data_IF_191413345921
#
_entry.id   IF_191413345921
#
_cell.length_a   1.000
_cell.length_b   1.000
_cell.length_c   1.000
_cell.angle_alpha   90.00
_cell.angle_beta   90.00
_cell.angle_gamma   90.00
#
_symmetry.space_group_name_H-M   'P 1'
#
loop_
_entity.id
_entity.type
_entity.pdbx_description
1 polymer ?
#
# COMPACT_ATOMS: atom_id res chain seq x y z
N UNK A 1 20.96 -74.64 -42.29
CA UNK A 1 21.06 -73.61 -43.33
C UNK A 1 19.49 -72.57 -42.97
N UNK A 2 19.02 -71.51 -43.15
CA UNK A 2 18.06 -70.65 -42.73
C UNK A 2 18.62 -69.88 -41.01
N UNK A 3 18.10 -68.79 -41.02
CA UNK A 3 17.68 -67.85 -42.19
C UNK A 3 17.57 -66.20 -41.02
N UNK A 4 18.75 -65.23 -41.40
CA UNK A 4 18.53 -64.24 -41.06
C UNK A 4 17.62 -63.28 -41.18
N UNK A 5 16.98 -62.50 -39.83
CA UNK A 5 15.91 -61.80 -40.12
C UNK A 5 16.19 -60.73 -39.09
N UNK A 6 16.25 -59.47 -39.78
CA UNK A 6 16.47 -58.29 -39.20
C UNK A 6 15.10 -57.67 -38.80
N UNK A 7 14.76 -57.85 -37.31
CA UNK A 7 13.90 -56.53 -36.99
C UNK A 7 14.43 -55.58 -36.08
N UNK A 8 14.24 -54.11 -36.77
CA UNK A 8 14.40 -53.21 -36.15
C UNK A 8 13.36 -52.78 -35.26
N UNK A 9 13.04 -52.36 -34.07
CA UNK A 9 12.48 -51.58 -33.30
C UNK A 9 12.43 -49.98 -33.56
N UNK A 10 11.58 -49.65 -34.73
CA UNK A 10 11.37 -48.43 -34.82
C UNK A 10 10.65 -47.20 -33.04
N UNK A 11 11.32 -46.32 -32.54
CA UNK A 11 10.50 -46.10 -31.48
C UNK A 11 9.78 -44.68 -32.29
N UNK A 12 8.62 -44.67 -31.79
CA UNK A 12 7.64 -43.17 -32.62
C UNK A 12 8.64 -42.01 -31.47
N UNK A 13 8.80 -41.03 -32.44
CA UNK A 13 9.19 -39.79 -32.09
C UNK A 13 7.64 -39.12 -32.08
N UNK A 14 7.08 -38.84 -31.07
CA UNK A 14 6.11 -37.84 -31.35
C UNK A 14 7.11 -36.81 -30.79
N UNK A 15 7.31 -36.21 -31.80
CA UNK A 15 7.67 -34.48 -32.28
C UNK A 15 6.50 -33.41 -32.05
N UNK A 16 6.84 -32.95 -31.07
CA UNK A 16 5.58 -31.67 -30.06
C UNK A 16 5.60 -30.62 -31.40
N UNK A 17 4.99 -30.24 -31.61
CA UNK A 17 4.94 -29.16 -32.98
C UNK A 17 5.23 -27.95 -31.74
N UNK A 18 6.15 -27.05 -32.36
CA UNK A 18 6.43 -25.95 -31.52
C UNK A 18 5.24 -24.89 -31.74
N UNK A 19 5.15 -24.26 -30.73
CA UNK A 19 3.92 -23.19 -30.85
C UNK A 19 4.41 -22.15 -32.00
N UNK A 20 3.68 -21.84 -33.35
CA UNK A 20 4.14 -21.09 -34.12
C UNK A 20 3.73 -19.72 -33.60
N UNK A 21 5.06 -18.58 -32.99
CA UNK A 21 4.88 -17.45 -32.56
C UNK A 21 3.90 -16.59 -33.83
N UNK A 22 2.75 -16.62 -34.00
CA UNK A 22 1.62 -16.03 -34.43
C UNK A 22 2.43 -14.29 -34.51
N UNK A 23 2.99 -13.16 -35.43
CA UNK A 23 2.68 -12.15 -34.96
C UNK A 23 1.44 -11.23 -35.41
N UNK A 24 0.87 -10.58 -34.68
CA UNK A 24 -0.30 -9.36 -34.10
C UNK A 24 0.14 -8.50 -35.21
N UNK A 25 1.08 -7.93 -35.13
CA UNK A 25 1.43 -6.73 -35.70
C UNK A 25 2.86 -6.05 -36.09
N UNK A 26 3.16 -5.02 -36.52
CA UNK A 26 4.88 -4.47 -36.63
C UNK A 26 4.90 -3.05 -36.05
N UNK A 27 5.63 -2.64 -35.92
CA UNK A 27 5.49 -1.09 -35.11
C UNK A 27 7.30 -0.73 -35.36
N UNK A 28 7.29 0.13 -36.15
CA UNK A 28 9.18 0.00 -36.73
C UNK A 28 9.27 -0.95 -37.02
N UNK A 29 10.64 -1.28 -36.03
CA UNK A 29 11.22 -2.86 -36.09
C UNK A 29 11.08 -3.75 -35.14
N UNK A 30 9.91 -3.55 -34.69
CA UNK A 30 9.22 -4.26 -33.24
C UNK A 30 8.53 -4.93 -33.93
N UNK A 31 8.07 -6.50 -33.59
CA UNK A 31 6.80 -7.32 -33.57
C UNK A 31 6.14 -7.47 -32.51
N UNK A 32 4.99 -7.38 -32.67
CA UNK A 32 4.05 -7.77 -31.57
C UNK A 32 3.37 -8.97 -31.66
N UNK A 33 3.52 -9.64 -30.63
CA UNK A 33 3.54 -11.09 -30.74
C UNK A 33 1.99 -11.45 -30.51
N UNK A 34 1.14 -12.79 -30.95
CA UNK A 34 -0.49 -12.81 -30.54
C UNK A 34 -0.08 -13.49 -29.09
N UNK A 35 1.48 -14.09 -28.56
CA UNK A 35 1.58 -14.30 -27.03
C UNK A 35 1.45 -12.79 -26.02
N UNK A 36 1.83 -11.93 -26.79
CA UNK A 36 1.88 -10.53 -25.77
C UNK A 36 0.69 -10.44 -25.63
N UNK A 37 -0.11 -9.98 -26.74
CA UNK A 37 -1.52 -9.96 -26.79
C UNK A 37 -2.47 -10.94 -25.91
N UNK A 38 -2.65 -12.01 -25.75
CA UNK A 38 -3.19 -12.96 -24.78
C UNK A 38 -2.82 -12.73 -23.64
N UNK A 39 -1.00 -12.65 -23.49
CA UNK A 39 -0.80 -12.33 -21.92
C UNK A 39 -1.38 -11.31 -21.27
N UNK A 40 -1.61 -9.54 -22.22
CA UNK A 40 -1.70 -8.82 -21.26
C UNK A 40 -3.69 -9.03 -21.67
N UNK A 41 -4.66 -9.36 -22.19
CA UNK A 41 -5.82 -10.03 -22.30
C UNK A 41 -5.96 -10.71 -20.94
N UNK A 42 -4.88 -11.87 -20.95
CA UNK A 42 -5.17 -12.75 -19.36
C UNK A 42 -5.05 -11.83 -18.39
N UNK A 43 -4.38 -10.97 -17.87
CA UNK A 43 -4.09 -10.14 -17.18
C UNK A 43 -5.04 -9.21 -16.49
N UNK A 44 -5.56 -8.44 -18.06
CA UNK A 44 -6.70 -7.55 -17.99
C UNK A 44 -8.29 -8.08 -17.13
N UNK A 45 -8.04 -9.67 -17.82
CA UNK A 45 -9.28 -10.49 -17.20
C UNK A 45 -9.22 -10.58 -15.87
N UNK A 46 -8.23 -11.13 -15.67
CA UNK A 46 -8.09 -11.81 -13.89
C UNK A 46 -8.59 -10.31 -12.88
N UNK A 47 -7.67 -9.58 -13.25
CA UNK A 47 -7.93 -7.99 -12.31
C UNK A 47 -9.12 -7.36 -12.50
N UNK A 48 -10.36 -7.52 -13.82
CA UNK A 48 -11.44 -7.32 -13.93
C UNK A 48 -12.38 -8.63 -12.98
N UNK A 49 -11.84 -9.43 -12.96
CA UNK A 49 -13.06 -10.94 -12.69
C UNK A 49 -13.62 -11.63 -13.92
N UNK A 50 -13.40 -10.96 -15.19
CA UNK A 50 -14.14 -11.53 -16.39
C UNK A 50 -13.61 -12.71 -16.81
N UNK A 51 -14.59 -13.54 -17.30
CA UNK A 51 -14.73 -15.04 -17.66
C UNK A 51 -14.67 -15.23 -19.04
N UNK A 52 -13.64 -15.02 -19.37
CA UNK A 52 -13.24 -14.90 -20.81
C UNK A 52 -14.10 -16.29 -21.46
N UNK A 53 -14.52 -17.34 -20.78
CA UNK A 53 -14.58 -18.75 -21.60
C UNK A 53 -15.79 -18.89 -21.55
N UNK A 54 -16.68 -18.13 -21.34
CA UNK A 54 -18.33 -17.85 -21.18
C UNK A 54 -18.73 -16.56 -22.29
N UNK A 55 -18.13 -15.30 -22.74
CA UNK A 55 -18.27 -14.09 -23.26
C UNK A 55 -17.36 -14.21 -24.50
N UNK A 56 -17.30 -14.90 -25.76
CA UNK A 56 -16.35 -14.59 -26.84
C UNK A 56 -16.53 -13.35 -27.09
N UNK A 57 -17.71 -12.54 -27.44
CA UNK A 57 -17.70 -11.00 -27.80
C UNK A 57 -16.64 -10.55 -26.48
N UNK A 58 -16.44 -11.06 -25.59
CA UNK A 58 -15.94 -9.31 -24.32
C UNK A 58 -14.44 -10.18 -24.88
N UNK A 59 -14.72 -11.19 -24.78
CA UNK A 59 -12.72 -11.93 -25.38
C UNK A 59 -12.41 -11.38 -26.42
N UNK A 60 -13.13 -10.91 -27.36
CA UNK A 60 -12.85 -10.13 -29.54
C UNK A 60 -12.55 -8.83 -28.95
N UNK A 61 -13.28 -8.39 -27.65
CA UNK A 61 -12.93 -6.72 -27.56
C UNK A 61 -11.82 -6.58 -26.83
N UNK A 62 -11.62 -7.21 -25.52
CA UNK A 62 -9.98 -7.12 -25.01
C UNK A 62 -8.98 -7.46 -25.79
N UNK A 63 -9.31 -8.27 -26.71
CA UNK A 63 -8.27 -8.89 -27.91
C UNK A 63 -7.91 -7.62 -28.48
N UNK A 64 -8.71 -7.17 -29.51
CA UNK A 64 -8.50 -5.73 -30.41
C UNK A 64 -7.87 -4.58 -29.02
N UNK A 65 -8.21 -4.32 -27.68
CA UNK A 65 -7.89 -3.21 -26.42
C UNK A 65 -6.21 -3.60 -26.54
N UNK A 66 -6.03 -4.69 -26.36
CA UNK A 66 -4.87 -5.37 -25.83
C UNK A 66 -3.66 -4.71 -27.02
N UNK A 67 -4.12 -5.25 -28.20
CA UNK A 67 -3.12 -4.95 -29.20
C UNK A 67 -3.39 -3.71 -29.22
N UNK A 68 -4.26 -2.51 -29.73
CA UNK A 68 -3.96 -1.04 -29.75
C UNK A 68 -2.85 -0.86 -28.28
N UNK A 69 -3.06 -1.13 -27.68
CA UNK A 69 -2.30 -0.81 -26.23
C UNK A 69 -1.17 -1.28 -26.14
N UNK A 70 -0.89 -2.21 -26.81
CA UNK A 70 0.66 -2.75 -27.47
C UNK A 70 1.30 -1.94 -28.31
N UNK A 71 0.39 -1.56 -29.46
CA UNK A 71 0.72 -0.92 -30.41
C UNK A 71 1.13 0.60 -29.90
N UNK A 72 0.35 1.39 -29.47
CA UNK A 72 0.32 2.65 -28.49
C UNK A 72 1.58 2.94 -27.66
N UNK A 73 2.12 1.54 -26.85
CA UNK A 73 2.99 1.71 -26.43
C UNK A 73 4.48 1.22 -26.81
N UNK A 74 4.42 0.40 -27.90
CA UNK A 74 5.44 0.68 -29.32
C UNK A 74 5.79 1.88 -29.74
N UNK A 75 4.62 2.53 -30.04
CA UNK A 75 4.46 3.77 -30.44
C UNK A 75 5.21 4.72 -29.49
N UNK A 76 4.88 4.53 -28.16
CA UNK A 76 5.40 5.68 -27.37
C UNK A 76 6.89 5.45 -27.21
N UNK A 77 7.60 4.30 -26.88
CA UNK A 77 8.60 3.44 -27.04
C UNK A 77 9.25 4.39 -28.04
N UNK A 78 9.23 3.98 -29.40
CA UNK A 78 10.46 4.38 -30.64
C UNK A 78 10.30 6.06 -30.38
N UNK A 79 9.15 6.85 -30.35
CA UNK A 79 9.35 8.05 -30.48
C UNK A 79 10.37 9.06 -29.37
N UNK A 80 9.72 7.96 -27.82
CA UNK A 80 10.81 8.31 -27.21
C UNK A 80 12.05 7.95 -26.98
N UNK A 81 12.41 7.14 -27.72
CA UNK A 81 14.16 6.90 -28.20
C UNK A 81 14.62 8.15 -28.89
N UNK A 82 14.04 8.07 -30.08
CA UNK A 82 13.89 9.81 -31.14
C UNK A 82 14.35 10.66 -30.48
N UNK A 83 13.84 10.85 -29.70
CA UNK A 83 14.05 11.82 -28.13
C UNK A 83 14.75 12.24 -27.60
N UNK A 84 15.44 10.90 -27.46
CA UNK A 84 16.40 10.41 -26.55
C UNK A 84 16.18 10.88 -25.12
N UNK A 85 14.92 10.23 -24.54
CA UNK A 85 14.71 9.96 -23.03
C UNK A 85 15.31 8.78 -22.78
N UNK A 86 15.96 8.96 -21.59
CA UNK A 86 16.82 8.36 -20.63
C UNK A 86 16.24 8.23 -19.25
N UNK A 87 16.20 6.99 -18.86
CA UNK A 87 16.54 6.41 -17.03
C UNK A 87 17.48 5.71 -16.71
N UNK A 88 17.82 6.04 -15.42
CA UNK A 88 18.82 6.09 -14.85
C UNK A 88 18.62 4.30 -14.29
N UNK A 89 20.25 3.47 -14.53
CA UNK A 89 19.76 1.98 -13.69
C UNK A 89 19.42 1.98 -12.58
N UNK A 90 19.77 3.33 -11.72
CA UNK A 90 18.72 3.32 -10.28
C UNK A 90 17.95 2.91 -10.38
N UNK A 91 16.73 4.10 -10.90
CA UNK A 91 15.31 3.94 -11.27
C UNK A 91 14.60 2.34 -11.96
N UNK A 92 15.43 1.94 -12.28
CA UNK A 92 15.03 0.23 -13.22
C UNK A 92 15.08 -0.45 -12.10
N UNK A 93 16.34 -0.36 -11.08
CA UNK A 93 16.39 -1.73 -9.65
C UNK A 93 15.36 -1.64 -8.89
N UNK A 94 15.39 -0.53 -8.54
CA UNK A 94 14.29 0.74 -7.30
C UNK A 94 12.66 0.10 -7.85
N UNK A 95 12.45 0.22 -9.23
CA UNK A 95 11.41 -0.26 -9.45
C UNK A 95 10.98 -1.95 -9.71
N UNK A 96 12.22 -2.76 -10.44
CA UNK A 96 11.98 -3.90 -10.26
C UNK A 96 12.25 -4.36 -8.29
N UNK A 97 12.58 -3.90 -7.81
CA UNK A 97 12.58 -3.81 -6.24
C UNK A 97 11.39 -3.95 -5.39
N UNK A 98 10.74 -2.87 -6.17
CA UNK A 98 9.11 -2.31 -5.64
C UNK A 98 8.48 -3.63 -5.99
N UNK A 99 8.26 -3.89 -7.30
CA UNK A 99 7.50 -5.08 -7.77
C UNK A 99 7.64 -6.56 -7.00
N UNK A 100 9.25 -6.27 -6.99
CA UNK A 100 9.68 -8.33 -5.99
C UNK A 100 8.98 -8.19 -4.80
N UNK A 101 8.65 -6.92 -3.83
CA UNK A 101 8.33 -6.61 -2.46
C UNK A 101 6.56 -6.96 -2.86
N UNK A 102 6.10 -6.14 -3.92
CA UNK A 102 4.57 -6.40 -3.63
C UNK A 102 4.65 -7.94 -3.84
N UNK A 103 5.01 -9.12 -4.72
CA UNK A 103 4.91 -10.07 -5.15
C UNK A 103 4.93 -10.89 -4.03
N UNK A 104 6.31 -10.65 -3.34
CA UNK A 104 6.87 -11.53 -1.73
C UNK A 104 5.47 -10.95 -0.85
N UNK A 105 4.66 -9.41 -0.88
CA UNK A 105 3.97 -9.04 0.04
C UNK A 105 2.50 -10.21 -0.33
N UNK A 106 2.09 -10.57 -1.33
CA UNK A 106 1.26 -11.17 -1.73
C UNK A 106 1.30 -12.50 -1.43
N UNK A 107 2.13 -13.15 -1.86
CA UNK A 107 2.78 -14.16 -1.91
C UNK A 107 3.01 -14.98 -0.45
N UNK A 108 3.22 -14.36 0.54
CA UNK A 108 3.68 -14.02 1.88
C UNK A 108 4.82 -14.75 2.80
N UNK A 109 5.72 -15.21 1.66
CA UNK A 109 7.22 -15.34 1.65
C UNK A 109 7.71 -15.41 0.12
N UNK A 110 9.12 -15.46 0.16
CA UNK A 110 9.83 -15.55 -0.73
C UNK A 110 9.77 -16.62 -1.92
N UNK A 111 10.15 -18.03 -0.94
CA UNK A 111 9.92 -19.10 -1.24
C UNK A 111 8.89 -19.45 -2.36
N UNK A 112 7.53 -19.04 -1.58
CA UNK A 112 6.27 -19.25 -2.02
C UNK A 112 6.26 -18.09 -3.00
N UNK A 113 6.86 -16.72 -3.68
CA UNK A 113 6.73 -16.28 -4.44
C UNK A 113 7.90 -16.60 -5.59
N UNK A 114 8.29 -17.43 -5.31
CA UNK A 114 9.91 -17.97 -6.38
C UNK A 114 8.87 -19.12 -7.39
N UNK A 115 8.18 -20.25 -6.50
CA UNK A 115 7.00 -21.28 -6.88
C UNK A 115 5.98 -20.59 -7.47
N UNK A 116 5.36 -19.42 -7.24
CA UNK A 116 4.67 -18.63 -8.16
C UNK A 116 5.16 -18.49 -9.37
N UNK A 117 6.41 -17.64 -9.22
CA UNK A 117 6.99 -17.16 -10.52
C UNK A 117 7.29 -18.53 -11.50
N UNK A 118 7.62 -19.38 -11.18
CA UNK A 118 8.58 -20.58 -11.76
C UNK A 118 9.83 -20.24 -12.41
N UNK A 119 10.77 -19.10 -11.22
CA UNK A 119 12.19 -19.04 -11.04
C UNK A 119 12.35 -18.45 -10.22
N UNK A 120 13.69 -17.71 -9.99
CA UNK A 120 14.14 -17.21 -8.82
C UNK A 120 13.88 -15.80 -9.48
N UNK A 121 13.84 -15.20 -7.99
CA UNK A 121 13.90 -13.90 -7.95
C UNK A 121 14.61 -12.78 -8.42
N UNK A 122 16.30 -13.59 -8.67
CA UNK A 122 17.48 -13.02 -8.74
C UNK A 122 16.93 -13.47 -10.60
N UNK A 123 16.46 -14.56 -11.04
CA UNK A 123 16.30 -15.01 -12.79
C UNK A 123 15.56 -13.36 -12.76
N UNK A 124 13.98 -13.58 -11.83
CA UNK A 124 13.35 -12.63 -12.94
C UNK A 124 13.67 -11.08 -12.86
N UNK A 125 14.42 -10.21 -11.63
CA UNK A 125 14.89 -9.43 -12.04
C UNK A 125 15.72 -8.70 -13.19
N UNK A 126 16.85 -9.78 -13.51
CA UNK A 126 17.58 -9.97 -14.80
C UNK A 126 16.77 -9.66 -15.90
N UNK A 127 15.76 -10.98 -16.11
CA UNK A 127 14.93 -11.12 -17.26
C UNK A 127 13.67 -9.75 -17.73
N UNK A 128 12.97 -9.59 -16.69
CA UNK A 128 12.54 -8.53 -16.75
C UNK A 128 13.02 -6.72 -16.83
N UNK A 129 14.40 -6.53 -16.58
CA UNK A 129 15.29 -5.17 -16.78
C UNK A 129 14.81 -4.66 -17.34
N UNK A 130 14.84 -4.83 -18.92
CA UNK A 130 14.53 -4.14 -20.32
C UNK A 130 12.92 -3.66 -20.50
N UNK A 131 12.72 -5.03 -19.87
CA UNK A 131 10.91 -4.38 -19.83
C UNK A 131 10.72 -3.50 -19.12
N UNK A 132 11.01 -3.68 -17.68
CA UNK A 132 10.95 -2.07 -16.92
C UNK A 132 11.59 -1.21 -17.09
N UNK A 133 12.82 -1.17 -17.57
CA UNK A 133 13.37 0.64 -18.41
C UNK A 133 12.19 0.88 -19.08
N UNK A 134 11.95 -0.48 -20.25
CA UNK A 134 11.03 0.82 -21.59
C UNK A 134 9.92 1.21 -21.25
N UNK A 135 9.61 0.43 -19.99
CA UNK A 135 7.95 0.75 -19.36
C UNK A 135 7.93 2.25 -18.50
N UNK A 136 9.53 2.77 -18.09
CA UNK A 136 9.48 3.81 -17.39
C UNK A 136 9.96 4.83 -18.33
N UNK A 137 10.68 4.51 -19.61
CA UNK A 137 11.15 5.55 -19.89
C UNK A 137 9.47 5.93 -21.28
N UNK A 138 8.42 5.35 -21.44
CA UNK A 138 7.34 5.29 -21.65
C UNK A 138 6.47 6.04 -20.43
N UNK A 139 6.47 5.94 -19.67
CA UNK A 139 5.85 6.52 -18.82
C UNK A 139 6.38 7.93 -18.23
N UNK A 140 7.57 8.47 -18.34
CA UNK A 140 8.59 9.73 -18.39
C UNK A 140 8.22 10.22 -19.66
N UNK A 141 7.94 9.73 -20.38
CA UNK A 141 8.32 10.46 -22.48
C UNK A 141 6.44 11.04 -22.20
N UNK A 142 5.65 9.73 -21.58
CA UNK A 142 4.12 10.18 -21.66
C UNK A 142 3.97 11.55 -20.89
N UNK A 143 4.62 11.14 -19.38
CA UNK A 143 3.91 12.29 -18.40
C UNK A 143 5.16 13.61 -18.86
N UNK A 144 5.83 13.81 -19.70
CA UNK A 144 6.84 15.11 -20.37
C UNK A 144 5.87 16.04 -21.43
N UNK A 145 5.06 14.84 -22.48
CA UNK A 145 4.37 15.26 -22.99
C UNK A 145 3.19 15.96 -22.49
N UNK A 146 2.28 15.19 -21.22
CA UNK A 146 1.02 15.95 -21.16
C UNK A 146 0.99 16.78 -19.99
N UNK A 147 2.42 16.96 -18.91
CA UNK A 147 2.75 18.03 -17.82
C UNK A 147 2.71 18.96 -18.74
N UNK A 148 2.57 19.74 -19.50
CA UNK A 148 2.76 21.17 -20.52
C UNK A 148 1.45 21.49 -21.03
N UNK A 149 0.43 20.36 -21.02
CA UNK A 149 -1.12 21.05 -21.16
C UNK A 149 -1.62 21.38 -19.61
N UNK A 150 -2.21 22.29 -19.97
CA UNK A 150 -3.11 23.31 -18.77
C UNK A 150 -4.38 23.27 -19.66
N UNK A 151 -5.58 23.87 -18.67
CA UNK A 151 -6.75 24.63 -19.14
C UNK A 151 -6.90 25.62 -18.02
N UNK A 152 -7.43 26.59 -19.19
CA UNK A 152 -7.89 27.54 -18.60
C UNK A 152 -9.55 27.41 -18.51
N UNK A 153 -10.28 28.70 -17.85
CA UNK A 153 -11.31 28.70 -17.20
C UNK A 153 -12.23 28.45 -18.10
N UNK A 154 -12.14 28.88 -19.70
CA UNK A 154 -13.22 29.15 -20.87
C UNK A 154 -13.83 27.17 -20.92
N UNK A 155 -11.97 26.36 -21.05
CA UNK A 155 -12.07 25.20 -21.50
C UNK A 155 -12.87 24.56 -20.20
N UNK A 156 -12.70 25.11 -18.80
CA UNK A 156 -13.58 24.16 -17.88
C UNK A 156 -15.25 24.30 -18.13
N UNK A 157 -15.33 25.66 -18.51
CA UNK A 157 -17.01 25.83 -18.40
C UNK A 157 -17.25 25.20 -19.81
N UNK A 158 -16.66 24.85 -20.89
CA UNK A 158 -16.97 24.09 -22.53
C UNK A 158 -17.12 22.85 -22.11
N UNK A 159 -15.92 22.22 -21.02
CA UNK A 159 -16.33 20.94 -20.86
C UNK A 159 -17.86 20.27 -19.98
N UNK A 160 -17.53 21.66 -18.58
CA UNK A 160 -19.04 21.30 -18.08
C UNK A 160 -20.04 21.29 -18.60
N UNK A 161 -20.44 22.15 -19.54
CA UNK A 161 -22.00 22.32 -20.46
C UNK A 161 -21.51 20.94 -21.29
N UNK A 162 -21.15 20.43 -22.12
CA UNK A 162 -20.98 19.58 -23.38
C UNK A 162 -20.60 18.27 -21.86
N UNK A 163 -20.42 17.95 -21.01
CA UNK A 163 -20.52 17.10 -20.05
C UNK A 163 -21.49 16.72 -19.08
N UNK A 164 -22.32 18.04 -18.93
CA UNK A 164 -22.72 17.87 -17.35
C UNK A 164 -23.43 17.04 -16.89
N UNK A 165 -24.15 16.29 -18.19
CA UNK A 165 -25.63 15.09 -18.22
C UNK A 165 -24.27 13.83 -17.97
N UNK A 166 -23.48 13.64 -18.15
CA UNK A 166 -22.88 12.60 -18.33
C UNK A 166 -21.76 11.94 -16.98
N UNK A 167 -21.72 13.61 -15.96
CA UNK A 167 -20.80 13.67 -14.98
C UNK A 167 -21.74 12.86 -13.76
N UNK A 168 -20.53 11.76 -13.31
CA UNK A 168 -21.13 11.19 -12.24
C UNK A 168 -21.06 12.39 -10.58
N UNK A 169 -22.24 12.08 -9.67
CA UNK A 169 -22.20 12.15 -8.38
C UNK A 169 -20.90 12.74 -8.00
N UNK A 170 -20.46 13.72 -7.02
CA UNK A 170 -19.45 13.98 -6.04
C UNK A 170 -19.86 13.68 -5.08
N UNK A 171 -19.04 12.79 -4.22
CA UNK A 171 -19.08 12.87 -2.64
C UNK A 171 -19.18 14.16 -1.94
N UNK A 172 -19.70 14.40 -0.55
CA UNK A 172 -19.39 15.47 -0.37
C UNK A 172 -17.70 15.38 1.21
N UNK A 173 -17.37 16.35 0.68
CA UNK A 173 -15.77 16.26 1.52
C UNK A 173 -16.22 17.03 3.05
N UNK A 174 -15.79 16.14 4.04
CA UNK A 174 -15.45 17.01 5.09
C UNK A 174 -14.15 16.96 5.42
N UNK A 175 -13.43 18.47 5.59
CA UNK A 175 -12.43 19.12 6.67
C UNK A 175 -11.97 18.58 8.37
N UNK A 176 -11.65 17.29 8.13
CA UNK A 176 -11.73 17.14 9.62
C UNK A 176 -10.75 17.00 10.79
N UNK A 177 -10.50 17.85 11.74
CA UNK A 177 -9.38 18.20 12.34
C UNK A 177 -9.82 17.32 13.85
N UNK A 178 -9.25 16.39 14.62
CA UNK A 178 -9.01 15.55 15.48
C UNK A 178 -7.56 15.67 17.25
N UNK A 179 -8.07 15.77 18.28
CA UNK A 179 -7.50 15.07 18.96
C UNK A 179 -7.48 13.62 19.81
N UNK A 180 -6.51 12.85 19.58
CA UNK A 180 -6.31 11.54 19.99
C UNK A 180 -5.83 11.32 21.25
N UNK A 181 -6.06 10.53 22.69
CA UNK A 181 -6.00 10.62 23.91
C UNK A 181 -6.16 9.32 23.73
N UNK A 182 -5.08 8.49 24.19
CA UNK A 182 -4.77 7.38 24.72
C UNK A 182 -5.18 6.93 25.66
N UNK A 183 -5.62 5.64 26.29
CA UNK A 183 -5.73 5.29 27.17
C UNK A 183 -4.85 4.35 28.25
N UNK A 184 -4.79 5.33 29.02
CA UNK A 184 -3.33 4.77 29.89
C UNK A 184 -4.22 4.10 31.23
N UNK A 185 -3.02 3.24 31.03
CA UNK A 185 -3.01 1.97 32.47
C UNK A 185 -2.76 3.13 33.88
N UNK A 186 -3.59 2.48 34.65
CA UNK A 186 -3.26 3.13 35.95
C UNK A 186 -1.85 2.74 36.37
N UNK A 187 -1.50 3.37 37.72
CA UNK A 187 -0.08 3.13 38.36
C UNK A 187 -1.00 2.12 39.26
N UNK A 188 -1.71 1.25 39.42
CA UNK A 188 -2.22 -0.40 40.02
C UNK A 188 -1.67 -0.74 38.90
N UNK A 189 -2.63 -1.02 37.74
CA UNK A 189 -2.40 -1.81 36.80
C UNK A 189 -0.68 -1.73 36.84
N UNK A 190 -0.31 -0.63 36.14
CA UNK A 190 1.30 -0.98 36.01
C UNK A 190 1.93 -1.54 37.24
N UNK A 191 1.85 -1.47 38.37
CA UNK A 191 2.25 -2.30 39.44
C UNK A 191 2.31 -3.71 39.80
N UNK A 192 0.93 -3.88 38.91
CA UNK A 192 0.24 -5.26 38.84
C UNK A 192 1.19 -6.23 37.66
N UNK A 193 1.51 -5.36 36.63
CA UNK A 193 2.14 -5.97 35.64
C UNK A 193 3.83 -5.91 36.08
N UNK A 194 4.10 -5.21 36.76
CA UNK A 194 5.79 -5.30 37.27
C UNK A 194 5.62 -6.00 38.09
N UNK A 195 5.02 -6.69 38.71
CA UNK A 195 4.80 -7.35 39.75
C UNK A 195 5.29 -8.91 39.25
N UNK A 196 3.83 -9.09 38.22
CA UNK A 196 3.77 -10.22 37.31
C UNK A 196 5.43 -10.50 36.70
N UNK A 197 5.52 -9.65 36.15
CA UNK A 197 6.98 -9.92 35.31
C UNK A 197 8.32 -10.14 36.06
N UNK A 198 8.31 -9.24 37.60
CA UNK A 198 9.54 -9.94 38.26
C UNK A 198 9.10 -11.28 38.49
N UNK A 199 7.91 -11.87 38.79
CA UNK A 199 8.05 -13.20 39.04
C UNK A 199 8.44 -14.00 38.23
N UNK A 200 8.09 -14.08 37.21
CA UNK A 200 8.33 -14.83 35.40
C UNK A 200 9.59 -14.31 35.86
N UNK A 201 10.56 -13.40 35.72
CA UNK A 201 11.94 -13.28 36.16
C UNK A 201 12.74 -13.97 37.00
N UNK A 202 12.36 -14.40 38.18
CA UNK A 202 12.79 -14.67 39.45
C UNK A 202 12.48 -16.30 39.13
N UNK A 203 11.41 -16.73 38.36
CA UNK A 203 11.31 -17.92 37.89
C UNK A 203 12.37 -18.60 37.04
N UNK A 204 13.03 -17.67 35.72
CA UNK A 204 14.08 -17.91 34.94
C UNK A 204 15.46 -18.31 35.76
N UNK A 205 15.72 -16.94 36.32
CA UNK A 205 17.02 -17.01 37.09
C UNK A 205 17.01 -18.03 38.23
N UNK A 206 15.93 -18.80 38.80
CA UNK A 206 15.72 -19.85 39.23
C UNK A 206 15.76 -21.13 38.59
N UNK A 207 16.07 -21.16 37.69
CA UNK A 207 16.14 -21.95 36.50
C UNK A 207 14.88 -22.84 35.53
N UNK A 208 13.84 -22.14 35.40
CA UNK A 208 12.65 -22.45 34.76
C UNK A 208 13.03 -22.02 33.08
N UNK A 209 12.04 -22.57 32.46
CA UNK A 209 12.63 -22.30 30.68
C UNK A 209 12.42 -20.59 30.51
N UNK A 210 12.99 -20.25 30.34
CA UNK A 210 12.27 -18.86 29.43
C UNK A 210 11.71 -19.00 28.26
N UNK A 211 11.89 -20.50 27.68
CA UNK A 211 10.77 -20.89 26.06
C UNK A 211 8.93 -20.98 26.64
N UNK A 212 9.61 -21.87 27.68
CA UNK A 212 8.27 -22.20 28.37
C UNK A 212 7.35 -21.10 28.86
N UNK A 213 7.73 -19.87 29.93
CA UNK A 213 7.69 -19.16 30.52
C UNK A 213 7.03 -18.41 29.51
N UNK A 214 7.86 -17.83 28.20
CA UNK A 214 7.28 -16.94 26.94
C UNK A 214 6.21 -17.26 26.68
N UNK A 215 6.27 -18.87 26.51
CA UNK A 215 4.81 -19.68 25.57
C UNK A 215 3.56 -19.32 26.66
N UNK A 216 3.78 -19.44 28.06
CA UNK A 216 2.46 -19.53 28.72
C UNK A 216 2.40 -17.94 29.06
N UNK A 217 2.91 -16.90 29.24
CA UNK A 217 2.84 -15.59 29.97
C UNK A 217 2.90 -14.24 29.08
N UNK A 218 4.25 -14.36 27.99
CA UNK A 218 4.22 -13.74 26.85
C UNK A 218 2.59 -13.04 26.19
N UNK A 219 2.84 -11.82 26.16
CA UNK A 219 1.17 -11.19 25.60
C UNK A 219 1.95 -10.03 24.28
N UNK A 220 3.30 -10.75 23.51
CA UNK A 220 3.68 -11.12 22.39
C UNK A 220 2.81 -11.81 21.35
N UNK A 221 1.82 -11.03 20.45
CA UNK A 221 1.13 -12.10 19.67
C UNK A 221 2.27 -12.65 18.53
N UNK A 222 3.02 -12.33 18.39
CA UNK A 222 4.23 -12.13 17.29
C UNK A 222 4.75 -13.48 17.67
N UNK A 223 5.29 -13.45 18.89
CA UNK A 223 6.83 -14.58 19.24
C UNK A 223 6.75 -15.38 20.51
N UNK A 224 5.74 -14.97 21.33
CA UNK A 224 4.86 -15.90 22.34
C UNK A 224 5.28 -17.43 22.11
N UNK A 225 4.59 -17.64 21.32
CA UNK A 225 4.27 -19.37 20.87
C UNK A 225 5.78 -19.97 20.26
N UNK A 226 6.98 -19.25 20.07
CA UNK A 226 8.06 -19.44 19.51
C UNK A 226 9.05 -19.31 21.09
N UNK A 227 8.50 -18.69 22.02
CA UNK A 227 9.33 -18.99 23.76
C UNK A 227 10.03 -17.30 23.24
N UNK A 228 9.45 -16.01 22.71
CA UNK A 228 9.61 -14.74 22.92
C UNK A 228 11.08 -15.06 21.87
N UNK A 229 11.25 -15.84 20.95
CA UNK A 229 12.31 -15.26 20.04
C UNK A 229 12.11 -14.57 18.59
N UNK A 230 12.78 -13.14 18.85
CA UNK A 230 12.71 -12.55 17.55
C UNK A 230 13.35 -12.44 17.00
N UNK A 231 14.59 -13.84 16.68
CA UNK A 231 15.75 -13.82 15.57
C UNK A 231 16.59 -12.98 15.64
N UNK A 232 17.38 -12.41 14.78
CA UNK A 232 18.16 -11.35 14.87
C UNK A 232 17.34 -10.33 14.16
N UNK A 233 17.88 -9.42 14.88
CA UNK A 233 17.49 -7.90 14.84
C UNK A 233 18.67 -7.03 14.54
N UNK A 234 18.36 -6.04 13.81
CA UNK A 234 19.00 -5.02 13.98
C UNK A 234 19.05 -3.83 14.42
N UNK A 235 20.05 -2.96 14.49
CA UNK A 235 19.93 -1.33 15.03
C UNK A 235 18.63 -0.51 14.77
N UNK A 236 18.11 -0.06 15.03
CA UNK A 236 16.86 0.93 14.72
C UNK A 236 15.40 0.28 14.40
N UNK A 237 15.41 -1.12 14.40
CA UNK A 237 14.26 -1.80 14.39
C UNK A 237 13.39 -2.06 15.54
N UNK A 238 14.15 -1.73 16.65
CA UNK A 238 12.83 -1.39 17.59
C UNK A 238 12.79 -0.41 18.65
N UNK A 239 12.27 -0.28 19.57
CA UNK A 239 11.60 0.67 20.60
C UNK A 239 12.96 1.15 21.52
N UNK A 240 13.08 2.29 21.87
CA UNK A 240 14.26 2.98 22.33
C UNK A 240 15.02 2.03 23.41
N UNK A 241 14.14 2.07 25.00
CA UNK A 241 14.02 1.46 25.84
C UNK A 241 14.80 0.18 25.70
N UNK A 242 14.06 -0.70 24.78
CA UNK A 242 13.90 -2.03 24.25
C UNK A 242 15.27 -2.30 23.92
N UNK A 243 15.71 -1.24 23.17
CA UNK A 243 16.65 -1.62 22.31
C UNK A 243 18.28 -1.59 22.85
N UNK A 244 18.07 0.26 23.44
CA UNK A 244 19.53 -0.12 24.70
C UNK A 244 20.25 -1.32 25.52
N UNK A 245 18.36 -1.88 26.25
CA UNK A 245 19.30 -3.41 27.37
C UNK A 245 19.38 -4.60 25.86
N UNK A 246 18.70 -4.31 24.70
CA UNK A 246 19.24 -5.48 23.95
C UNK A 246 20.77 -5.63 23.72
N UNK A 247 21.41 -4.52 23.02
CA UNK A 247 22.52 -4.04 22.56
C UNK A 247 23.27 -3.67 23.73
N UNK A 248 22.82 -3.08 25.09
CA UNK A 248 24.06 -3.11 25.84
C UNK A 248 24.35 -4.07 27.07
N UNK A 249 23.67 -4.63 27.22
CA UNK A 249 23.37 -6.32 28.11
C UNK A 249 24.25 -6.88 27.83
N UNK A 250 24.66 -7.84 28.91
CA UNK A 250 25.86 -9.12 28.62
C UNK A 250 24.86 -10.13 28.15
N UNK A 251 25.37 -10.83 27.46
CA UNK A 251 25.42 -12.15 26.24
C UNK A 251 24.97 -13.20 27.26
N UNK A 252 23.65 -13.91 27.40
CA UNK A 252 23.17 -14.70 28.14
C UNK A 252 22.02 -14.18 29.46
N UNK A 253 22.40 -13.12 29.83
CA UNK A 253 21.55 -12.35 31.28
C UNK A 253 20.42 -11.79 30.98
N UNK A 254 19.34 -12.12 31.47
CA UNK A 254 17.91 -11.71 32.08
C UNK A 254 18.08 -10.35 32.65
N UNK A 255 17.57 -9.57 31.33
CA UNK A 255 17.19 -8.03 31.94
C UNK A 255 16.53 -7.80 33.11
N UNK A 256 16.55 -6.58 34.34
CA UNK A 256 15.00 -6.30 34.90
C UNK A 256 14.30 -5.83 33.92
N UNK A 257 13.44 -5.69 34.22
CA UNK A 257 12.23 -5.09 33.51
C UNK A 257 11.64 -4.18 33.30
N UNK A 258 11.69 -3.74 31.83
CA UNK A 258 12.13 -2.69 31.01
C UNK A 258 10.52 -2.31 30.06
N UNK A 259 10.04 -1.12 30.74
CA UNK A 259 9.05 -0.48 30.31
C UNK A 259 9.15 0.25 29.43
N UNK A 260 7.75 -0.23 28.40
CA UNK A 260 7.91 0.56 27.26
C UNK A 260 6.84 0.87 26.63
N UNK A 261 6.18 1.69 25.26
CA UNK A 261 4.66 1.64 25.39
C UNK A 261 3.52 0.37 25.10
N UNK A 262 4.35 -0.50 24.84
CA UNK A 262 3.52 -1.77 24.92
C UNK A 262 3.23 -2.39 26.32
N UNK A 263 4.30 -2.00 27.28
CA UNK A 263 4.26 -2.74 28.40
C UNK A 263 5.52 -3.24 29.38
N UNK A 264 5.72 -4.19 30.35
CA UNK A 264 6.89 -4.24 30.50
C UNK A 264 7.11 -5.31 30.25
N UNK A 265 9.02 -5.40 29.60
CA UNK A 265 9.66 -6.87 28.75
C UNK A 265 11.16 -6.81 30.04
N UNK A 266 10.85 -8.09 29.46
CA UNK A 266 12.34 -8.94 30.10
C UNK A 266 12.79 -9.51 28.78
N UNK A 267 14.31 -9.21 29.00
CA UNK A 267 15.21 -9.38 27.61
C UNK A 267 16.20 -10.08 27.92
N UNK A 268 16.15 -11.39 26.95
CA UNK A 268 17.66 -11.63 26.89
C UNK A 268 18.47 -11.55 25.48
N UNK A 269 19.67 -11.39 25.86
CA UNK A 269 20.51 -11.24 24.42
C UNK A 269 21.36 -12.30 24.40
N UNK A 270 20.67 -13.02 23.42
CA UNK A 270 21.42 -14.87 23.21
C UNK A 270 22.73 -14.63 22.28
N UNK A 271 22.86 -13.60 21.42
CA UNK A 271 24.09 -13.65 20.39
C UNK A 271 24.06 -12.38 19.94
N UNK A 272 25.36 -11.80 19.65
CA UNK A 272 25.77 -10.20 18.58
C UNK A 272 26.54 -10.78 17.63
N UNK A 273 26.24 -9.99 16.75
CA UNK A 273 27.47 -10.17 15.22
C UNK A 273 26.90 -8.63 14.56
N UNK A 274 28.25 -7.97 15.07
CA UNK A 274 28.10 -6.22 14.47
C UNK A 274 26.66 -5.75 15.15
N UNK A 275 25.86 -4.63 13.83
CA UNK A 275 24.71 -4.05 14.06
C UNK A 275 23.73 -5.20 14.65
N UNK A 276 24.12 -6.68 14.42
CA UNK A 276 22.80 -7.01 14.68
C UNK A 276 22.87 -8.25 15.85
N UNK A 277 21.87 -7.99 16.99
CA UNK A 277 21.31 -8.90 17.99
C UNK A 277 20.35 -10.15 17.94
N UNK A 278 20.89 -11.34 18.29
CA UNK A 278 20.01 -12.10 18.17
C UNK A 278 19.41 -12.07 19.82
N UNK A 279 17.68 -11.80 19.96
CA UNK A 279 17.07 -11.64 21.46
C UNK A 279 15.99 -12.24 21.54
N UNK A 280 15.63 -12.57 22.74
CA UNK A 280 14.14 -13.62 23.02
C UNK A 280 13.83 -12.42 23.96
N UNK A 281 12.56 -12.21 24.44
CA UNK A 281 11.87 -10.98 25.52
C UNK A 281 10.59 -12.23 25.94
N UNK A 282 10.03 -11.70 26.80
CA UNK A 282 8.46 -11.77 27.46
C UNK A 282 8.10 -10.28 27.94
N UNK A 283 6.77 -10.15 27.12
CA UNK A 283 5.74 -8.89 27.37
C UNK A 283 4.93 -9.14 28.33
N UNK A 284 4.97 -8.27 29.23
CA UNK A 284 3.10 -8.20 29.92
C UNK A 284 2.76 -6.76 29.77
N UNK A 285 1.78 -7.37 29.34
CA UNK A 285 0.64 -5.54 28.97
C UNK A 285 0.24 -5.14 30.32
N UNK A 286 0.31 -4.32 30.62
CA UNK A 286 -0.79 -3.59 32.31
C UNK A 286 -1.94 -3.36 31.54
N UNK A 287 -2.85 -3.96 32.30
CA UNK A 287 -4.40 -3.86 31.88
C UNK A 287 -5.02 -2.55 31.98
N UNK A 288 -5.75 -2.14 31.02
CA UNK A 288 -6.49 -0.98 31.08
C UNK A 288 -7.88 -1.44 31.79
N UNK A 289 -8.19 -0.72 32.64
CA UNK A 289 -9.74 -0.80 33.05
C UNK A 289 -10.60 -0.10 32.45
N UNK A 290 -12.10 -0.37 33.67
CA UNK A 290 -13.23 0.93 33.06
C UNK A 290 -12.69 2.24 33.88
N UNK A 291 -11.89 1.82 35.33
CA UNK A 291 -11.89 3.06 35.79
C UNK A 291 -10.84 4.26 34.71
N UNK A 292 -9.22 3.58 34.10
CA UNK A 292 -8.50 4.03 32.91
C UNK A 292 -9.93 4.44 31.58
N UNK A 293 -10.68 3.88 31.22
CA UNK A 293 -11.15 4.64 30.28
C UNK A 293 -12.24 5.96 30.79
N UNK A 294 -12.81 5.77 31.97
CA UNK A 294 -13.51 6.81 32.61
C UNK A 294 -12.30 7.91 32.77
N UNK A 295 -11.46 7.82 33.32
CA UNK A 295 -10.44 8.95 33.39
C UNK A 295 -10.18 9.47 32.08
N UNK A 296 -9.72 8.63 31.12
CA UNK A 296 -9.25 9.44 29.73
C UNK A 296 -10.76 10.23 29.13
N UNK A 297 -12.35 9.55 29.19
CA UNK A 297 -13.08 10.00 28.71
C UNK A 297 -13.39 11.38 29.41
N UNK A 298 -13.27 11.59 30.55
CA UNK A 298 -13.63 12.44 31.76
C UNK A 298 -12.60 14.20 31.18
N UNK A 299 -11.15 13.36 31.05
CA UNK A 299 -10.33 13.82 30.54
C UNK A 299 -10.75 14.48 28.62
N UNK A 300 -11.25 14.20 28.10
CA UNK A 300 -11.64 14.19 27.10
C UNK A 300 -12.89 15.50 26.58
N UNK A 301 -13.72 14.61 27.75
CA UNK A 301 -14.84 15.97 27.60
C UNK A 301 -14.33 17.19 28.50
N UNK A 302 -13.55 17.59 29.34
CA UNK A 302 -12.88 18.68 30.24
C UNK A 302 -11.83 19.43 28.89
N UNK A 303 -11.63 18.89 27.90
CA UNK A 303 -11.17 19.15 26.19
C UNK A 303 -12.43 19.71 25.55
N UNK A 304 -13.12 19.10 25.20
CA UNK A 304 -14.06 19.12 24.40
C UNK A 304 -14.58 20.92 24.80
N UNK A 305 -14.66 21.33 26.45
CA UNK A 305 -15.63 22.41 27.07
C UNK A 305 -14.56 22.90 27.18
N UNK A 306 -13.20 23.12 27.24
CA UNK A 306 -12.17 24.15 26.85
C UNK A 306 -11.94 24.14 25.58
N UNK A 307 -12.53 23.44 23.93
CA UNK A 307 -12.64 23.95 23.04
C UNK A 307 -13.67 25.09 22.55
N UNK A 308 -13.44 26.13 22.99
CA UNK A 308 -14.53 26.88 22.69
C UNK A 308 -14.38 27.37 21.07
N UNK A 309 -13.56 27.65 20.48
CA UNK A 309 -13.38 27.49 18.87
C UNK A 309 -12.53 26.70 18.50
N UNK A 310 -12.33 27.03 17.10
CA UNK A 310 -11.25 26.41 16.10
C UNK A 310 -9.67 26.85 16.55
N UNK A 311 -9.59 27.77 16.64
CA UNK A 311 -8.57 28.05 16.81
C UNK A 311 -7.60 27.55 18.58
N UNK A 312 -8.42 27.71 19.62
CA UNK A 312 -8.30 26.74 20.53
C UNK A 312 -7.92 25.58 20.73
N UNK A 313 -9.23 24.63 19.86
CA UNK A 313 -9.05 23.17 19.15
C UNK A 313 -7.80 22.79 18.34
N UNK A 314 -7.04 23.51 17.77
CA UNK A 314 -5.61 23.14 17.20
C UNK A 314 -4.56 23.66 18.51
N UNK A 315 -4.72 24.35 19.50
CA UNK A 315 -4.02 24.41 20.33
C UNK A 315 -3.98 23.12 21.47
N UNK A 316 -5.08 23.06 21.76
CA UNK A 316 -5.36 21.94 22.39
C UNK A 316 -4.65 20.84 21.86
N UNK A 317 -5.07 19.94 20.09
CA UNK A 317 -4.45 19.46 19.92
C UNK A 317 -2.92 19.26 19.78
N UNK A 318 -2.54 20.40 19.77
CA UNK A 318 -1.09 20.32 19.88
C UNK A 318 -0.47 20.27 20.96
N UNK A 319 -1.34 20.48 22.03
CA UNK A 319 -0.80 20.28 23.70
C UNK A 319 -0.73 18.78 23.90
N UNK A 320 -2.27 18.40 23.88
CA UNK A 320 -2.86 17.10 24.49
C UNK A 320 -2.86 15.76 23.58
N UNK A 321 -2.87 16.65 22.29
CA UNK A 321 -2.74 14.76 21.22
C UNK A 321 -1.77 13.61 21.10
N UNK A 322 -2.71 12.46 21.44
CA UNK A 322 -1.36 11.45 21.29
C UNK A 322 -0.99 11.21 19.76
N UNK A 323 -1.72 11.85 19.26
CA UNK A 323 -1.17 11.12 17.48
C UNK A 323 0.08 12.53 16.51
N UNK A 324 0.90 12.08 17.11
CA UNK A 324 1.87 12.82 16.71
C UNK A 324 2.35 13.25 15.11
N UNK A 325 1.54 12.20 14.47
CA UNK A 325 1.44 12.64 12.71
C UNK A 325 0.46 13.98 12.26
N UNK A 326 -0.33 14.05 13.35
CA UNK A 326 -1.41 15.30 13.51
C UNK A 326 -1.41 16.94 14.24
N UNK A 327 -0.61 16.05 15.49
CA UNK A 327 -0.79 16.69 16.63
C UNK A 327 -0.14 18.47 15.97
N UNK A 328 1.21 18.38 15.29
CA UNK A 328 1.57 19.62 15.11
C UNK A 328 1.18 20.85 14.07
N UNK A 329 -0.16 20.02 13.32
CA UNK A 329 -0.61 20.51 12.21
C UNK A 329 -1.78 20.69 13.16
N UNK A 330 -2.15 21.14 14.53
CA UNK A 330 -3.58 20.91 14.79
C UNK A 330 -4.71 19.76 14.34
N UNK A 331 -4.24 18.62 14.07
CA UNK A 331 -5.08 17.54 14.36
C UNK A 331 -5.85 17.62 12.72
N UNK A 332 -4.92 18.16 12.22
CA UNK A 332 -5.83 18.36 10.52
C UNK A 332 -5.61 16.52 9.76
N UNK A 333 -6.67 15.76 9.73
CA UNK A 333 -6.68 14.63 8.89
C UNK A 333 -7.42 15.41 7.25
N UNK A 334 -7.31 16.47 6.93
CA UNK A 334 -7.83 16.87 5.76
C UNK A 334 -9.41 16.58 5.34
N UNK A 335 -9.42 16.82 3.83
CA UNK A 335 -10.54 16.70 3.19
C UNK A 335 -10.86 14.89 2.97
N UNK A 336 -11.95 14.55 3.70
CA UNK A 336 -12.48 12.89 4.17
C UNK A 336 -13.67 13.01 3.51
N UNK A 337 -14.17 12.08 2.60
CA UNK A 337 -14.93 11.22 2.26
C UNK A 337 -15.84 10.26 3.36
N UNK A 338 -16.58 10.31 4.06
CA UNK A 338 -17.07 9.93 5.23
C UNK A 338 -17.44 8.33 4.79
N UNK A 339 -17.90 8.48 3.56
CA UNK A 339 -18.48 7.18 2.84
C UNK A 339 -17.43 5.89 2.82
N UNK A 340 -16.00 6.32 2.46
CA UNK A 340 -14.93 5.35 2.47
C UNK A 340 -14.12 6.13 3.74
N UNK A 341 -13.94 6.58 4.66
CA UNK A 341 -13.38 6.83 5.95
C UNK A 341 -13.22 5.32 6.47
N UNK A 342 -11.90 5.00 6.75
CA UNK A 342 -11.63 4.03 7.76
C UNK A 342 -12.05 4.56 9.12
N UNK A 343 -12.80 4.87 9.51
CA UNK A 343 -13.26 5.21 11.19
C UNK A 343 -14.56 5.17 10.97
N UNK A 344 -15.16 4.30 10.65
CA UNK A 344 -17.32 4.57 10.80
C UNK A 344 -17.66 5.02 12.29
N UNK A 345 -16.67 4.71 13.50
CA UNK A 345 -17.21 5.57 14.56
C UNK A 345 -17.39 6.99 14.59
N UNK A 346 -16.06 7.85 13.34
CA UNK A 346 -16.25 9.14 13.26
C UNK A 346 -17.30 9.55 12.42
N UNK A 347 -17.82 8.60 11.24
CA UNK A 347 -18.79 9.17 10.65
C UNK A 347 -20.26 8.86 11.12
N UNK A 348 -20.32 7.87 12.08
CA UNK A 348 -21.50 8.22 12.83
C UNK A 348 -21.77 9.99 13.81
N UNK A 349 -20.48 9.99 14.60
CA UNK A 349 -20.41 11.37 15.19
C UNK A 349 -20.82 12.20 14.08
N UNK A 350 -20.02 12.33 12.92
CA UNK A 350 -20.07 14.00 11.98
C UNK A 350 -21.22 13.76 11.59
N UNK A 351 -22.17 12.89 10.80
CA UNK A 351 -23.40 12.78 10.53
C UNK A 351 -24.41 13.33 12.18
N UNK A 352 -24.28 13.28 13.19
CA UNK A 352 -25.37 13.73 14.10
C UNK A 352 -24.38 15.25 14.65
N UNK A 353 -23.44 15.61 14.26
CA UNK A 353 -22.84 17.03 14.52
C UNK A 353 -23.03 17.85 13.37
N UNK A 354 -24.37 18.77 13.87
CA UNK A 354 -25.42 18.86 12.78
C UNK A 354 -24.12 20.80 12.57
N UNK A 355 -23.34 21.19 13.22
CA UNK A 355 -22.98 22.46 13.36
C UNK A 355 -21.15 22.17 13.23
N UNK A 356 -20.83 22.92 11.87
CA UNK A 356 -19.39 23.52 11.49
C UNK A 356 -18.26 24.39 12.81
N UNK A 357 -19.24 24.16 13.52
CA UNK A 357 -18.38 25.50 14.77
C UNK A 357 -17.99 24.81 15.84
N UNK A 358 -18.33 23.33 16.55
CA UNK A 358 -18.51 22.55 17.59
C UNK A 358 -17.40 21.59 17.75
N UNK A 359 -17.16 21.12 18.75
CA UNK A 359 -16.55 19.90 19.18
C UNK A 359 -17.37 18.81 19.13
N UNK A 360 -17.01 17.98 18.97
CA UNK A 360 -17.58 15.99 18.81
C UNK A 360 -17.65 16.33 20.60
N UNK A 361 -18.66 15.31 20.88
CA UNK A 361 -18.31 14.57 22.16
C UNK A 361 -17.33 13.45 21.69
N UNK A 362 -16.74 12.57 22.93
CA UNK A 362 -15.88 11.71 23.14
C UNK A 362 -16.44 10.68 22.75
N UNK A 363 -15.16 10.10 21.29
CA UNK A 363 -15.27 8.82 20.49
C UNK A 363 -14.41 8.03 20.83
N UNK A 364 -15.34 7.24 21.50
CA UNK A 364 -14.49 5.89 21.22
C UNK A 364 -14.03 4.76 20.04
N UNK A 365 -12.05 4.69 20.03
CA UNK A 365 -12.26 4.01 19.18
C UNK A 365 -10.68 3.00 19.87
N UNK A 366 -10.41 2.30 19.35
CA UNK A 366 -9.23 1.15 19.45
C UNK A 366 -8.17 2.09 19.46
N UNK A 367 -7.54 3.22 19.44
CA UNK A 367 -6.97 4.23 19.49
C UNK A 367 -6.94 4.58 20.76
N UNK A 368 -8.17 5.09 21.40
CA UNK A 368 -8.44 5.33 22.31
C UNK A 368 -10.03 6.44 22.68
N UNK A 369 -9.63 7.87 23.36
CA UNK A 369 -10.69 8.52 23.10
C UNK A 369 -10.67 9.43 22.16
N UNK A 370 -11.54 10.08 21.25
CA UNK A 370 -11.43 10.90 19.65
C UNK A 370 -12.25 12.18 20.16
N UNK A 371 -11.83 13.43 19.97
CA UNK A 371 -12.55 14.43 20.06
C UNK A 371 -12.22 15.24 18.55
N UNK A 372 -13.20 15.48 17.92
CA UNK A 372 -13.95 15.52 16.10
C UNK A 372 -13.95 17.49 16.02
N UNK A 373 -13.46 17.94 15.28
CA UNK A 373 -13.84 19.06 14.84
C UNK A 373 -14.27 19.26 13.20
N UNK A 374 -14.87 19.46 12.81
CA UNK A 374 -15.65 19.44 11.31
C UNK A 374 -15.00 21.12 11.33
N UNK A 375 -14.02 21.66 10.39
CA UNK A 375 -13.64 22.67 10.08
C UNK A 375 -13.84 23.04 8.69
N UNK A 376 -14.74 22.25 8.07
CA UNK A 376 -15.19 22.84 6.51
C UNK A 376 -16.09 21.68 5.95
N UNK A 377 -16.82 22.05 5.31
CA UNK A 377 -17.93 20.94 4.15
C UNK A 377 -17.51 21.52 3.14
N UNK A 378 -16.97 20.85 2.02
CA UNK A 378 -17.61 21.10 0.27
C UNK A 378 -18.84 20.11 0.37
N UNK A 379 -19.76 20.94 -0.26
CA UNK A 379 -21.24 20.08 -0.35
C UNK A 379 -20.73 18.90 -1.73
N UNK A 380 -21.38 17.79 -1.70
CA UNK A 380 -21.42 17.19 -2.99
C UNK A 380 -22.75 17.16 -3.81
N UNK A 381 -23.39 15.51 -4.67
CA UNK A 381 -24.07 16.47 -5.23
C UNK A 381 -23.66 15.78 -7.17
N UNK A 382 -24.66 16.38 -7.85
CA UNK A 382 -24.37 16.51 -9.48
C UNK A 382 -23.38 17.52 -9.50
N UNK A 383 -22.15 17.44 -10.36
CA UNK A 383 -21.48 18.88 -10.12
C UNK A 383 -21.92 20.36 -10.73
N UNK A 384 -21.07 20.92 -10.34
CA UNK A 384 -21.73 22.62 -10.41
C UNK A 384 -20.48 23.43 -10.54
N UNK A 385 -20.27 24.33 -11.34
CA UNK A 385 -19.00 25.53 -11.46
C UNK A 385 -18.96 26.38 -10.53
N UNK A 386 -20.23 26.13 -9.86
CA UNK A 386 -20.17 27.21 -8.05
C UNK A 386 -19.68 26.46 -7.17
N UNK A 387 -19.60 25.49 -6.64
CA UNK A 387 -19.21 24.49 -5.90
C UNK A 387 -18.45 23.33 -5.68
N UNK A 388 -18.00 22.93 -7.29
CA UNK A 388 -17.22 22.07 -7.62
C UNK A 388 -16.51 22.32 -8.57
N UNK A 389 -15.89 23.75 -8.70
CA UNK A 389 -15.09 23.88 -9.32
C UNK A 389 -13.59 23.30 -9.84
N UNK A 390 -12.88 23.26 -8.51
CA UNK A 390 -11.83 22.42 -8.48
C UNK A 390 -11.29 20.46 -9.23
N UNK A 391 -12.62 19.73 -8.78
CA UNK A 391 -13.07 18.84 -9.32
C UNK A 391 -13.22 18.66 -10.87
N UNK A 392 -14.39 19.60 -11.62
CA UNK A 392 -14.57 19.99 -12.55
C UNK A 392 -13.38 20.21 -13.70
N UNK A 393 -12.59 21.22 -13.25
CA UNK A 393 -11.43 21.38 -13.81
C UNK A 393 -10.40 20.11 -13.75
N UNK A 394 -9.90 19.54 -13.00
CA UNK A 394 -9.20 18.50 -12.91
C UNK A 394 -10.16 17.13 -14.02
N UNK A 395 -11.43 17.08 -13.94
CA UNK A 395 -11.99 16.61 -14.90
C UNK A 395 -11.49 16.79 -16.11
N UNK A 396 -12.16 18.15 -16.54
CA UNK A 396 -11.31 19.01 -17.53
C UNK A 396 -10.53 18.68 -18.17
N UNK A 397 -9.20 19.13 -17.31
CA UNK A 397 -8.07 18.96 -17.46
C UNK A 397 -7.97 17.08 -18.01
N UNK A 398 -8.07 16.20 -17.01
CA UNK A 398 -8.30 15.29 -17.66
C UNK A 398 -8.41 14.69 -19.03
N UNK A 399 -9.44 15.22 -19.06
CA UNK A 399 -10.22 14.94 -20.47
C UNK A 399 -9.31 15.61 -21.29
N UNK A 400 -8.64 16.78 -21.22
CA UNK A 400 -8.30 17.32 -22.44
C UNK A 400 -6.64 16.59 -22.50
N UNK A 401 -6.33 16.30 -21.84
CA UNK A 401 -4.72 15.28 -21.57
C UNK A 401 -4.90 14.54 -22.64
N UNK A 402 -6.07 13.52 -22.33
CA UNK A 402 -6.95 12.17 -23.10
C UNK A 402 -6.50 12.54 -24.93
N UNK A 403 -7.70 13.87 -24.87
CA UNK A 403 -7.69 13.85 -26.23
C UNK A 403 -6.75 14.43 -27.20
N UNK A 404 -5.94 15.09 -26.45
CA UNK A 404 -4.62 15.56 -27.22
C UNK A 404 -3.51 14.79 -27.42
N UNK A 405 -3.58 13.91 -26.16
CA UNK A 405 -2.60 12.39 -26.08
C UNK A 405 -3.08 11.48 -27.59
N UNK A 406 -4.48 11.51 -27.64
CA UNK A 406 -4.73 10.34 -28.83
C UNK A 406 -4.66 11.09 -30.13
N UNK A 407 -4.56 11.94 -30.31
CA UNK A 407 -4.25 13.36 -31.58
C UNK A 407 -2.51 13.27 -31.53
N UNK A 408 -1.72 13.18 -30.58
CA UNK A 408 -0.65 13.10 -30.94
C UNK A 408 0.02 11.69 -31.11
N UNK A 409 -0.30 10.42 -30.38
CA UNK A 409 -0.63 9.33 -30.85
C UNK A 409 -0.99 8.83 -32.54
N UNK A 410 -1.87 9.52 -32.95
CA UNK A 410 -1.64 9.57 -34.27
C UNK A 410 -1.09 10.07 -35.52
N UNK A 411 -0.50 10.75 -35.31
CA UNK A 411 0.10 12.02 -35.68
C UNK A 411 1.45 11.14 -35.39
N UNK A 412 2.07 10.47 -34.07
CA UNK A 412 3.39 9.77 -33.80
C UNK A 412 2.84 8.70 -34.96
N UNK A 413 2.40 7.78 -35.03
CA UNK A 413 1.47 6.22 -35.43
C UNK A 413 2.24 7.13 -36.93
N UNK A 414 1.82 8.21 -37.56
CA UNK A 414 2.15 8.57 -39.14
C UNK A 414 3.22 8.77 -39.03
N UNK A 415 4.22 8.57 -38.87
CA UNK A 415 5.89 8.50 -38.53
C UNK A 415 6.61 7.31 -38.64
N UNK A 416 5.76 6.26 -37.95
CA UNK A 416 6.27 5.48 -37.57
C UNK A 416 5.54 3.92 -39.46
N UNK A 417 6.53 3.44 -39.92
CA UNK A 417 6.02 1.58 -40.17
C UNK A 417 4.50 1.22 -39.27
N UNK A 418 3.20 0.90 -39.63
CA UNK A 418 2.41 0.38 -38.62
C UNK A 418 1.80 -0.70 -39.66
N UNK A 419 1.85 -2.43 -39.56
CA UNK A 419 1.18 -3.79 -40.18
C UNK A 419 0.72 -4.16 -39.19
N UNK A 420 -0.59 -4.21 -39.65
CA UNK A 420 -1.56 -4.94 -38.55
C UNK A 420 -2.05 -6.60 -39.03
N UNK A 421 -1.50 -7.71 -38.93
CA UNK A 421 -2.23 -8.46 -39.44
C UNK A 421 -4.18 -9.24 -39.03
N UNK A 422 -4.27 -9.11 -40.09
CA UNK A 422 -6.04 -9.35 -39.83
C UNK A 422 -6.79 -10.03 -39.39
N UNK A 423 -5.75 -11.18 -38.70
CA UNK A 423 -6.76 -12.21 -38.08
C UNK A 423 -7.38 -12.38 -36.63
N UNK A 424 -7.50 -10.62 -36.31
CA UNK A 424 -8.06 -10.20 -34.74
C UNK A 424 -9.36 -9.81 -34.89
#
# INVERSE_FOLDING_TARGET
MKLFVYLSSFVFLLAQEGLLEGVSAVVGNTVILKSDVSQLVSMTALQNKIDINKNPSVLKKLQVRALENLINRQILLEMAKLDSIEVKDKDVNEALDRQVENIISQAGSVEIAEEYLGQSLRSYRRDYWVDIRDLLITEQYQFSLINQININRDGVVRFYEEYRDSLGFLPTLYRINHIQLSIKPSNKSLSDALSKINDIRNRIISGESFHSLAAAHSEDPGNSSRGGDLGYVERGALVSEFEAIAFTQEIGLVSNPVLTEFGYHIIETLDRKGEKSKIRHILIKPKITESDETISFNFALALKDSAVNFNVFKKLAGLYSDDESTKKIGGDLGWVDLSNFSLPEFTKVIQTVSSLHSCSFPIKTAAGHHLVWISGVRPGGKPNLADHWPEVEKMALSQKKGIWFEGWLEQAASRLFISINEEH
#
